data_IF_447002090374
#
_entry.id   IF_447002090374
#
_cell.length_a   1.000
_cell.length_b   1.000
_cell.length_c   1.000
_cell.angle_alpha   90.00
_cell.angle_beta   90.00
_cell.angle_gamma   90.00
#
_symmetry.space_group_name_H-M   'P 1'
#
loop_
_entity.id
_entity.type
_entity.pdbx_description
1 polymer ?
#
# COMPACT_ATOMS: atom_id res chain seq x y z
N UNK A 1 24.67 -20.47 9.74
CA UNK A 1 24.24 -20.14 8.49
C UNK A 1 23.70 -18.63 8.09
N UNK A 2 24.57 -18.19 7.07
CA UNK A 2 24.28 -16.88 6.65
C UNK A 2 23.13 -16.51 5.73
N UNK A 3 21.65 -16.15 7.09
CA UNK A 3 20.79 -15.71 6.45
C UNK A 3 20.37 -14.47 5.19
N UNK A 4 21.09 -14.57 3.97
CA UNK A 4 20.98 -13.89 2.46
C UNK A 4 19.34 -13.67 3.00
N UNK A 5 18.81 -12.03 3.01
CA UNK A 5 18.03 -11.86 2.85
C UNK A 5 17.78 -10.91 1.23
N UNK A 6 17.46 -11.19 0.45
CA UNK A 6 16.89 -10.83 -0.74
C UNK A 6 15.65 -9.82 -0.11
N UNK A 7 16.07 -9.00 -0.80
CA UNK A 7 14.85 -7.84 -0.52
C UNK A 7 14.68 -6.93 -1.55
N UNK A 8 13.54 -6.11 -1.71
CA UNK A 8 13.15 -5.08 -2.20
C UNK A 8 13.31 -4.02 -1.59
N UNK A 9 14.10 -3.05 -2.39
CA UNK A 9 15.02 -1.79 -2.12
C UNK A 9 13.73 -0.25 -2.47
N UNK A 10 13.24 0.14 -1.49
CA UNK A 10 13.04 1.52 -2.56
C UNK A 10 14.04 2.58 -2.61
N UNK A 11 13.85 2.96 -4.06
CA UNK A 11 14.72 3.71 -4.77
C UNK A 11 13.93 4.79 -4.84
N UNK A 12 14.67 6.07 -4.47
CA UNK A 12 14.24 7.09 -4.98
C UNK A 12 15.40 8.20 -5.88
N UNK A 13 14.49 8.40 -6.59
CA UNK A 13 15.61 9.19 -8.51
C UNK A 13 16.14 10.89 -8.17
N UNK A 14 15.82 10.89 -6.34
CA UNK A 14 16.03 12.28 -5.64
C UNK A 14 16.31 11.94 -4.11
N UNK A 15 16.65 12.88 -3.65
CA UNK A 15 16.31 12.85 -2.06
C UNK A 15 15.10 13.20 -1.40
N UNK A 16 14.83 12.49 -0.76
CA UNK A 16 13.60 12.57 -0.05
C UNK A 16 13.56 13.62 1.15
N UNK A 17 12.92 14.61 0.89
CA UNK A 17 12.53 15.89 1.94
C UNK A 17 11.44 15.90 3.00
N UNK A 18 12.01 14.88 4.14
CA UNK A 18 11.23 14.49 5.34
C UNK A 18 10.13 15.99 5.99
N UNK A 19 10.95 17.29 5.70
CA UNK A 19 9.89 17.91 5.79
C UNK A 19 8.42 18.58 4.91
N UNK A 20 8.10 17.94 3.89
CA UNK A 20 7.40 17.97 2.82
C UNK A 20 6.36 16.55 3.10
N UNK A 21 5.21 16.83 3.34
CA UNK A 21 4.16 15.60 3.44
C UNK A 21 4.01 14.23 2.17
N UNK A 22 4.24 15.77 1.18
CA UNK A 22 4.24 14.76 -0.48
C UNK A 22 5.05 13.52 -0.63
N UNK A 23 6.33 14.11 0.02
CA UNK A 23 7.67 13.01 -0.04
C UNK A 23 7.75 12.10 0.73
N UNK A 24 7.25 12.21 2.10
CA UNK A 24 6.64 11.10 3.44
C UNK A 24 5.91 10.19 2.87
N UNK A 25 4.50 10.66 2.13
CA UNK A 25 3.55 10.38 1.46
C UNK A 25 4.07 9.29 0.73
N UNK A 26 4.88 9.24 -0.62
CA UNK A 26 5.55 8.80 -1.27
C UNK A 26 6.61 6.87 -0.27
N UNK A 27 7.25 7.78 0.75
CA UNK A 27 7.89 7.13 1.31
C UNK A 27 7.20 5.98 1.99
N UNK A 28 5.98 6.34 2.43
CA UNK A 28 4.92 5.09 2.91
C UNK A 28 4.34 4.40 1.91
N UNK A 29 4.41 4.90 0.42
CA UNK A 29 4.04 4.02 -0.67
C UNK A 29 4.80 2.91 -0.52
N UNK A 30 5.99 2.92 -0.64
CA UNK A 30 7.40 2.09 -1.12
C UNK A 30 7.54 1.45 -0.31
N UNK A 31 7.24 1.91 0.72
CA UNK A 31 7.72 0.89 2.15
C UNK A 31 6.61 -0.15 2.02
N UNK A 32 5.79 0.37 1.56
CA UNK A 32 4.54 -1.00 2.00
C UNK A 32 4.89 -1.61 0.90
N UNK A 33 5.10 -1.44 -0.35
CA UNK A 33 6.11 -2.67 -1.21
C UNK A 33 6.65 -3.32 -0.48
N UNK A 34 7.98 -3.58 0.09
CA UNK A 34 9.42 -3.52 1.12
C UNK A 34 8.21 -4.63 1.65
N UNK A 35 7.45 -4.13 2.66
CA UNK A 35 6.53 -4.88 3.94
C UNK A 35 5.78 -5.67 2.87
N UNK A 36 5.28 -6.10 1.68
CA UNK A 36 4.49 -6.97 0.85
C UNK A 36 5.53 -7.67 0.52
N UNK A 37 6.71 -7.62 -0.16
CA UNK A 37 7.54 -8.48 -0.04
C UNK A 37 8.44 -9.43 1.12
N UNK A 38 8.02 -8.60 2.14
CA UNK A 38 9.14 -9.36 3.40
C UNK A 38 8.05 -10.56 3.97
N UNK A 39 6.63 -10.24 3.45
CA UNK A 39 5.28 -10.45 4.37
C UNK A 39 5.32 -12.09 3.07
N UNK A 40 5.13 -11.77 1.72
CA UNK A 40 4.46 -12.63 0.59
C UNK A 40 5.97 -13.59 -0.36
N UNK A 41 7.29 -12.53 -0.41
CA UNK A 41 8.78 -13.22 -0.75
C UNK A 41 8.55 -13.25 -2.07
N UNK A 42 8.44 -14.16 -2.74
CA UNK A 42 8.78 -14.28 -4.43
C UNK A 42 7.18 -14.36 -4.91
N UNK A 43 6.12 -14.68 -4.05
CA UNK A 43 5.09 -14.32 -4.77
C UNK A 43 4.12 -13.09 -4.98
N UNK A 44 4.82 -11.88 -4.30
CA UNK A 44 4.98 -10.66 -4.69
C UNK A 44 5.01 -10.40 -6.12
N UNK A 45 6.28 -10.69 -6.53
CA UNK A 45 6.85 -10.21 -8.04
C UNK A 45 6.22 -10.72 -8.75
N UNK A 46 5.29 -12.26 -8.60
CA UNK A 46 4.29 -12.76 -9.74
C UNK A 46 3.29 -11.80 -9.76
N UNK A 47 2.97 -11.56 -8.83
CA UNK A 47 1.35 -10.45 -8.36
C UNK A 47 1.46 -9.43 -9.38
N UNK A 48 2.77 -8.58 -8.68
CA UNK A 48 3.04 -7.13 -9.13
C UNK A 48 3.32 -7.02 -10.28
N UNK A 49 4.07 -8.09 -11.30
CA UNK A 49 4.10 -8.39 -12.87
C UNK A 49 3.10 -8.48 -13.16
N UNK A 50 1.87 -9.45 -12.81
CA UNK A 50 0.54 -9.30 -13.88
C UNK A 50 -0.10 -8.35 -13.04
N UNK A 51 -0.02 -7.82 -11.92
CA UNK A 51 -1.15 -6.65 -12.28
C UNK A 51 -0.58 -5.17 -13.01
N UNK A 52 1.03 -5.07 -13.14
CA UNK A 52 1.64 -4.18 -13.90
C UNK A 52 1.38 -4.77 -15.52
N UNK A 53 1.01 -5.87 -15.75
CA UNK A 53 0.84 -6.24 -17.08
C UNK A 53 -0.70 -6.22 -17.36
N UNK A 54 -1.61 -6.33 -16.63
CA UNK A 54 -2.90 -5.66 -16.85
C UNK A 54 -3.86 -4.60 -16.23
N UNK A 55 -2.97 -3.69 -15.74
CA UNK A 55 -3.47 -2.57 -14.64
C UNK A 55 -3.78 -1.57 -16.01
N UNK A 56 -3.13 -1.14 -16.22
CA UNK A 56 -3.68 0.43 -17.43
C UNK A 56 -3.76 0.98 -16.42
N UNK A 57 -4.62 2.39 -16.81
CA UNK A 57 -4.98 3.06 -15.61
C UNK A 57 -5.91 2.90 -14.57
N UNK A 58 -6.62 1.85 -14.32
CA UNK A 58 -7.33 1.35 -13.34
C UNK A 58 -6.85 0.23 -12.37
N UNK A 59 -5.51 1.07 -12.22
CA UNK A 59 -5.03 -0.40 -11.38
C UNK A 59 -4.57 0.60 -9.92
N UNK A 60 -4.34 2.37 -10.01
CA UNK A 60 -4.37 3.06 -9.29
C UNK A 60 -5.74 3.33 -8.54
N UNK A 61 -6.85 3.65 -9.01
CA UNK A 61 -8.43 4.31 -8.89
C UNK A 61 -8.40 3.05 -7.84
N UNK A 62 -8.50 3.14 -6.74
CA UNK A 62 -9.85 2.89 -5.63
C UNK A 62 -11.38 3.64 -5.27
N UNK A 63 -11.17 4.64 -5.85
CA UNK A 63 -12.44 5.89 -5.74
C UNK A 63 -12.18 6.54 -4.54
N UNK A 64 -10.88 6.74 -3.86
CA UNK A 64 -10.78 7.19 -2.80
C UNK A 64 -11.33 6.68 -1.35
N UNK A 65 -11.85 7.99 -0.61
CA UNK A 65 -12.25 7.81 0.73
C UNK A 65 -13.73 7.11 0.76
N UNK A 66 -14.61 7.45 -0.17
CA UNK A 66 -15.95 6.80 -0.62
C UNK A 66 -16.25 5.60 -1.07
N UNK A 67 -14.50 5.21 -2.03
CA UNK A 67 -14.33 4.54 -2.25
C UNK A 67 -14.02 3.07 -1.56
N UNK A 68 -13.29 3.31 0.00
CA UNK A 68 -13.12 2.91 0.53
C UNK A 68 -14.05 2.60 1.22
N UNK A 69 -15.23 3.47 2.25
CA UNK A 69 -15.81 3.23 2.60
C UNK A 69 -16.78 2.26 1.82
N UNK A 70 -17.23 2.50 0.92
CA UNK A 70 -18.22 1.55 0.12
C UNK A 70 -18.02 -0.15 -0.08
N UNK A 71 -16.56 -0.15 -0.35
CA UNK A 71 -15.74 -1.44 -0.22
C UNK A 71 -15.86 -1.87 1.22
N UNK A 72 -15.64 -1.62 2.75
CA UNK A 72 -15.90 -1.96 3.84
C UNK A 72 -16.84 -1.73 3.87
N UNK A 73 -17.84 -1.37 3.50
CA UNK A 73 -19.57 -2.04 3.64
C UNK A 73 -19.59 -3.08 2.97
N UNK A 74 -19.16 -3.63 2.05
CA UNK A 74 -19.04 -4.99 1.22
C UNK A 74 -18.55 -5.90 1.85
N UNK A 75 -17.96 -5.78 2.91
CA UNK A 75 -17.00 -6.56 3.88
C UNK A 75 -15.48 -6.64 3.38
N UNK A 76 -15.17 -5.88 2.24
CA UNK A 76 -13.51 -5.94 1.84
C UNK A 76 -12.80 -5.57 2.97
N UNK A 77 -11.53 -6.29 2.25
CA UNK A 77 -10.43 -6.12 3.13
C UNK A 77 -9.55 -5.24 2.83
N UNK A 78 -8.06 -4.93 3.26
CA UNK A 78 -7.07 -4.31 3.01
C UNK A 78 -6.47 -5.58 1.77
N UNK A 79 -6.36 -6.77 2.03
CA UNK A 79 -5.69 -7.74 0.98
C UNK A 79 -6.88 -7.91 -0.66
N UNK A 80 -8.42 -7.00 -0.01
CA UNK A 80 -9.51 -7.34 -1.44
C UNK A 80 -8.35 -6.16 -2.55
N UNK A 81 -8.11 -5.13 -2.05
CA UNK A 81 -6.99 -4.08 -2.93
C UNK A 81 -5.69 -4.92 -3.62
N UNK A 82 -5.61 -4.52 -4.69
CA UNK A 82 -4.50 -4.90 -5.55
C UNK A 82 -3.45 -3.95 -4.78
N UNK A 83 -1.77 -4.20 -5.05
CA UNK A 83 -0.95 -4.05 -4.22
C UNK A 83 -0.34 -2.38 -4.40
N UNK A 84 -0.67 -2.23 -5.59
CA UNK A 84 -0.65 -0.39 -6.07
C UNK A 84 -1.70 0.36 -5.23
N UNK A 85 -2.96 -0.09 -5.00
CA UNK A 85 -3.49 0.80 -4.36
C UNK A 85 -3.69 0.44 -2.97
N UNK A 86 -2.91 -0.83 -1.84
CA UNK A 86 -2.66 -0.79 -1.09
C UNK A 86 -1.53 0.18 -0.72
N UNK A 87 -0.38 0.28 -0.96
CA UNK A 87 0.29 1.37 -1.07
C UNK A 87 -0.20 3.08 -1.45
N UNK A 88 -1.25 2.84 -2.03
CA UNK A 88 -1.95 4.13 -2.28
C UNK A 88 -2.67 4.65 -1.09
N UNK A 89 -3.63 3.71 -0.61
CA UNK A 89 -4.49 3.64 0.75
C UNK A 89 -3.25 4.10 1.86
N UNK A 90 -1.87 3.40 1.93
CA UNK A 90 -0.90 4.31 3.26
C UNK A 90 -0.91 5.06 2.93
N UNK A 91 0.01 5.59 1.83
CA UNK A 91 -0.03 7.00 1.37
C UNK A 91 -0.87 7.72 1.67
N UNK A 92 -2.39 7.72 1.47
CA UNK A 92 -3.35 8.60 1.46
C UNK A 92 -3.95 8.80 2.90
N UNK A 93 -3.86 7.74 3.79
CA UNK A 93 -3.92 7.58 5.13
C UNK A 93 -2.83 8.69 5.65
N UNK A 94 -1.81 8.52 5.35
CA UNK A 94 -0.50 9.35 5.87
C UNK A 94 -0.86 10.67 5.85
N UNK A 95 -1.24 11.26 4.55
CA UNK A 95 -1.68 12.55 4.02
C UNK A 95 -2.41 13.17 4.83
N UNK A 96 -4.26 12.12 5.53
CA UNK A 96 -5.19 13.06 5.73
C UNK A 96 -4.23 12.90 7.27
N UNK A 97 -3.77 12.27 8.24
CA UNK A 97 -3.47 12.05 9.11
C UNK A 97 -2.35 13.13 9.52
N UNK A 98 -1.15 13.77 8.03
CA UNK A 98 -0.52 15.00 8.60
C UNK A 98 -1.31 16.05 8.58
N UNK A 99 -2.53 16.49 7.66
CA UNK A 99 -3.29 17.05 7.69
C UNK A 99 -4.33 17.79 8.59
N UNK A 100 -4.99 16.71 9.23
CA UNK A 100 -5.47 16.56 10.79
C UNK A 100 -7.22 16.35 9.98
N UNK A 101 -7.39 15.86 8.74
CA UNK A 101 -8.69 15.33 8.39
C UNK A 101 -9.45 14.34 9.43
N UNK A 102 -10.29 13.78 8.72
CA UNK A 102 -10.72 12.45 9.29
C UNK A 102 -10.45 11.32 8.51
N UNK A 103 -9.89 10.52 9.22
CA UNK A 103 -9.06 9.13 8.80
C UNK A 103 -10.47 7.68 9.03
N UNK A 104 -11.57 7.81 9.56
CA UNK A 104 -12.60 6.97 9.87
C UNK A 104 -12.57 5.71 8.73
N UNK A 105 -12.74 6.21 7.56
CA UNK A 105 -12.50 4.98 6.41
C UNK A 105 -11.81 4.64 5.99
N UNK A 106 -9.98 4.74 6.73
CA UNK A 106 -9.17 3.89 6.46
C UNK A 106 -8.63 3.64 7.17
N UNK A 107 -9.36 3.34 8.71
CA UNK A 107 -8.99 2.97 9.91
C UNK A 107 -8.73 1.35 9.74
N UNK A 108 -10.21 1.02 8.98
CA UNK A 108 -10.08 -0.10 9.49
C UNK A 108 -9.54 -1.21 8.47
N UNK A 109 -8.80 -0.96 7.70
CA UNK A 109 -7.87 -1.23 6.08
C UNK A 109 -6.09 -1.13 7.06
N UNK A 110 -5.97 0.05 7.77
CA UNK A 110 -4.83 0.28 8.38
C UNK A 110 -4.97 -0.96 9.26
N UNK A 111 -5.78 -1.21 9.87
CA UNK A 111 -5.84 -2.09 11.42
C UNK A 111 -6.14 -4.09 10.85
N UNK A 112 -6.50 -4.25 9.38
CA UNK A 112 -5.95 -5.15 8.50
C UNK A 112 -4.74 -5.45 8.33
N UNK A 113 -4.07 -4.20 7.99
CA UNK A 113 -2.85 -4.31 7.76
C UNK A 113 -1.65 -4.38 8.34
N UNK A 114 -2.00 -4.30 9.75
CA UNK A 114 -1.45 -3.99 11.64
C UNK A 114 -1.57 -5.86 11.71
N UNK A 115 -2.63 -6.45 11.26
CA UNK A 115 -3.00 -7.52 11.53
C UNK A 115 -2.40 -8.66 10.89
N UNK A 116 -1.63 -8.16 9.74
CA UNK A 116 -0.72 -8.81 8.40
C UNK A 116 -1.80 -9.67 7.31
N UNK A 117 -2.80 -8.94 7.53
CA UNK A 117 -4.03 -9.62 6.52
C UNK A 117 -3.81 -9.29 5.31
N UNK A 118 -2.59 -9.95 4.55
CA UNK A 118 -2.08 -9.64 2.77
C UNK A 118 -2.76 -10.87 2.49
N UNK A 119 -2.73 -10.79 0.68
CA UNK A 119 -3.15 -11.86 0.06
C UNK A 119 -2.55 -13.27 -0.37
N UNK A 120 -3.03 -14.21 0.12
CA UNK A 120 -2.44 -15.17 0.10
C UNK A 120 -3.55 -16.71 -0.21
N UNK A 121 -3.85 -16.26 -1.47
CA UNK A 121 -4.29 -17.57 -2.16
C UNK A 121 -4.85 -16.89 -3.37
#
# INVERSE_FOLDING_TARGET
>A
MVNAHWGIIAIFGRAIDTSKPHDMGWLMHEVTHVWQYQTMGWEYLKIAMNEQATAGRAAYDYEGEEGLKKRRTKGDKFRSFKLEQQGDIVKNYYYSLKDGKDVANYKGFIEDLQKEDIRFD
#
